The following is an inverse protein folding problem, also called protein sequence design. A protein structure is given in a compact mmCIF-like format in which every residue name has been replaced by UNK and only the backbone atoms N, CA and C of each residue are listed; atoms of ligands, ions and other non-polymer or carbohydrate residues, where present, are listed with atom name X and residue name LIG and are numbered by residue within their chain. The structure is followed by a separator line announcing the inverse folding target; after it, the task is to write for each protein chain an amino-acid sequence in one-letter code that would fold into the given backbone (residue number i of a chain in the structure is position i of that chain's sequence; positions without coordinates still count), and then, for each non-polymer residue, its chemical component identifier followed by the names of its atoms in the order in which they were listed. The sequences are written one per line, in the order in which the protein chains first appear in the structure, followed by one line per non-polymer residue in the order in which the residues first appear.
data_IF_919101794397
#
_entry.id   IF_919101794397
#
_cell.length_a   1.000
_cell.length_b   1.000
_cell.length_c   1.000
_cell.angle_alpha   90.00
_cell.angle_beta   90.00
_cell.angle_gamma   90.00
#
_symmetry.space_group_name_H-M   'P 1'
#
loop_
_entity.id
_entity.type
_entity.pdbx_description
1 polymer ?
#
# COMPACT_ATOMS: atom_id res chain seq x y z
N UNK A 1 -81.60 -39.03 -0.96
CA UNK A 1 -80.56 -38.99 -1.80
C UNK A 1 -79.97 -37.40 -1.90
N UNK A 2 -80.86 -36.83 -1.37
CA UNK A 2 -79.78 -35.47 -1.42
C UNK A 2 -78.80 -34.84 -0.37
N UNK A 3 -79.08 -35.54 0.69
CA UNK A 3 -77.73 -35.27 1.69
C UNK A 3 -75.96 -36.32 1.29
N UNK A 4 -76.46 -37.01 0.11
CA UNK A 4 -75.11 -37.58 -0.07
C UNK A 4 -74.24 -36.75 -1.32
N UNK A 5 -75.92 -36.39 -2.28
CA UNK A 5 -75.07 -35.04 -3.05
C UNK A 5 -74.44 -33.67 -2.84
N UNK A 6 -75.02 -33.02 -1.35
CA UNK A 6 -74.62 -31.93 -0.41
C UNK A 6 -73.18 -32.59 0.14
N UNK A 7 -72.83 -33.69 0.51
CA UNK A 7 -71.66 -34.18 0.95
C UNK A 7 -70.84 -34.17 0.60
N UNK A 8 -70.84 -34.81 -0.67
CA UNK A 8 -69.87 -34.61 -2.16
C UNK A 8 -69.35 -32.95 -2.67
N UNK A 9 -70.67 -32.26 -2.94
CA UNK A 9 -70.32 -31.15 -3.04
C UNK A 9 -69.06 -30.37 -2.59
N UNK A 10 -69.59 -30.38 -1.30
CA UNK A 10 -69.15 -29.73 0.17
C UNK A 10 -67.40 -30.05 -0.03
N UNK A 11 -67.11 -31.43 0.38
CA UNK A 11 -65.46 -32.25 -0.05
C UNK A 11 -65.17 -32.08 -1.22
N UNK A 12 -65.93 -31.95 -2.19
CA UNK A 12 -64.84 -31.25 -3.36
C UNK A 12 -64.60 -29.87 -3.12
N UNK A 13 -65.62 -28.83 -2.47
CA UNK A 13 -65.19 -27.87 -2.41
C UNK A 13 -63.83 -27.47 -1.85
N UNK A 14 -63.97 -28.45 -0.73
CA UNK A 14 -62.76 -27.72 0.22
C UNK A 14 -61.56 -28.74 -0.42
N UNK A 15 -61.31 -29.54 -0.96
CA UNK A 15 -60.55 -30.42 -1.89
C UNK A 15 -60.07 -29.52 -2.95
N UNK A 16 -61.01 -28.48 -3.77
CA UNK A 16 -60.35 -27.38 -4.56
C UNK A 16 -59.83 -26.44 -4.04
N UNK A 17 -60.18 -25.98 -2.64
CA UNK A 17 -59.88 -24.62 -1.64
C UNK A 17 -58.82 -24.41 -1.14
N UNK A 18 -57.96 -26.27 -0.08
CA UNK A 18 -57.33 -26.64 0.65
C UNK A 18 -56.46 -27.41 0.22
N UNK A 19 -57.01 -28.52 -1.03
CA UNK A 19 -56.11 -29.34 -1.25
C UNK A 19 -54.76 -29.45 -2.05
N UNK A 20 -54.20 -28.15 -2.17
CA UNK A 20 -52.84 -27.87 -2.23
C UNK A 20 -52.23 -26.76 -2.58
N UNK A 21 -51.34 -26.58 -0.74
CA UNK A 21 -50.38 -25.92 -0.42
C UNK A 21 -49.31 -25.63 -1.95
N UNK A 22 -48.95 -24.93 -2.95
CA UNK A 22 -47.75 -24.61 -3.51
C UNK A 22 -46.74 -25.24 -2.62
N UNK A 23 -45.40 -26.25 -3.21
CA UNK A 23 -44.56 -26.49 -2.64
C UNK A 23 -43.96 -24.93 -2.13
N UNK A 24 -43.28 -25.17 -1.04
CA UNK A 24 -42.46 -24.18 -1.04
C UNK A 24 -41.59 -23.35 -1.87
N UNK A 25 -41.20 -22.55 -2.18
CA UNK A 25 -40.28 -22.02 -3.22
C UNK A 25 -38.86 -22.07 -2.34
N UNK A 26 -38.47 -22.86 -2.43
CA UNK A 26 -36.51 -23.52 -3.07
C UNK A 26 -35.97 -22.34 -3.82
N UNK A 27 -35.35 -21.30 -2.62
CA UNK A 27 -34.14 -20.69 -3.86
C UNK A 27 -32.76 -21.48 -3.67
N UNK A 28 -32.65 -22.07 -5.03
CA UNK A 28 -31.71 -22.65 -5.35
C UNK A 28 -30.78 -21.78 -5.87
N UNK A 29 -29.19 -22.12 -5.51
CA UNK A 29 -28.13 -21.00 -5.73
C UNK A 29 -27.37 -22.07 -6.78
N UNK A 30 -26.69 -21.69 -7.47
CA UNK A 30 -25.64 -22.60 -7.77
C UNK A 30 -24.58 -22.14 -7.13
N UNK A 31 -24.03 -23.49 -6.51
CA UNK A 31 -22.47 -23.64 -6.00
C UNK A 31 -21.33 -22.99 -7.13
N UNK A 32 -20.81 -22.09 -6.93
CA UNK A 32 -19.21 -22.01 -7.43
C UNK A 32 -18.47 -22.05 -6.97
N UNK A 33 -17.35 -23.29 -7.42
CA UNK A 33 -15.79 -23.07 -6.56
C UNK A 33 -15.45 -21.95 -6.72
N UNK A 34 -15.30 -20.99 -5.51
CA UNK A 34 -14.24 -20.14 -5.15
C UNK A 34 -13.24 -20.25 -4.08
N UNK A 35 -11.89 -20.28 -4.78
CA UNK A 35 -11.06 -20.07 -3.72
C UNK A 35 -10.54 -19.13 -3.05
N UNK A 36 -10.91 -18.54 -1.90
CA UNK A 36 -10.84 -18.05 -0.91
C UNK A 36 -9.06 -17.97 -0.41
N UNK A 37 -8.82 -17.13 -1.08
CA UNK A 37 -7.31 -16.76 -0.43
C UNK A 37 -6.93 -15.42 0.79
N UNK A 38 -6.79 -16.38 2.20
CA UNK A 38 -6.51 -15.30 2.94
C UNK A 38 -5.66 -14.31 2.70
N UNK A 39 -5.94 -12.92 3.54
CA UNK A 39 -5.43 -11.53 2.75
C UNK A 39 -4.89 -11.14 4.01
N UNK A 40 -3.91 -11.04 4.17
CA UNK A 40 -3.18 -9.80 5.42
C UNK A 40 -2.98 -8.49 4.65
N UNK A 41 -3.47 -7.48 5.27
CA UNK A 41 -3.39 -6.23 5.23
C UNK A 41 -3.04 -5.60 6.67
N UNK A 42 -1.78 -4.47 6.22
CA UNK A 42 -0.73 -4.21 7.07
C UNK A 42 -0.42 -2.61 6.15
N UNK A 43 0.36 -1.60 6.74
CA UNK A 43 0.53 -0.61 6.98
C UNK A 43 1.90 -0.71 7.06
N UNK A 44 2.57 0.63 5.93
CA UNK A 44 3.91 0.94 6.25
C UNK A 44 4.48 2.01 5.31
N UNK A 45 5.62 2.66 5.56
CA UNK A 45 6.04 4.09 5.00
C UNK A 45 7.02 4.01 4.02
N UNK A 46 6.51 4.55 2.68
CA UNK A 46 7.49 4.07 1.42
C UNK A 46 8.87 5.44 1.85
N UNK A 47 9.86 4.36 1.48
CA UNK A 47 11.25 4.97 1.93
C UNK A 47 12.10 4.52 0.98
N UNK A 48 12.68 5.38 0.26
CA UNK A 48 13.70 5.14 -0.75
C UNK A 48 14.72 4.31 -0.34
N UNK A 49 15.73 4.05 -1.83
CA UNK A 49 16.51 3.08 -1.56
C UNK A 49 17.89 3.85 -0.77
N UNK A 50 18.44 4.83 -1.53
CA UNK A 50 19.07 5.48 -0.68
C UNK A 50 18.59 7.21 -0.45
N UNK A 51 19.55 7.63 0.27
CA UNK A 51 18.87 9.46 1.06
C UNK A 51 20.01 9.95 1.10
N UNK A 52 20.66 11.08 0.63
CA UNK A 52 21.66 12.08 0.92
C UNK A 52 20.75 13.24 1.34
N UNK A 53 21.88 13.72 2.56
CA UNK A 53 21.27 15.30 3.16
C UNK A 53 22.09 16.39 3.02
N UNK A 54 22.05 17.19 2.24
CA UNK A 54 22.91 18.54 1.65
C UNK A 54 22.42 19.37 2.88
N UNK A 55 23.47 20.49 3.30
CA UNK A 55 22.78 21.24 4.16
C UNK A 55 23.62 22.64 3.45
N UNK A 56 22.59 23.89 2.83
CA UNK A 56 23.33 24.77 2.18
C UNK A 56 23.39 26.34 2.75
N UNK A 57 24.29 26.86 3.04
CA UNK A 57 23.77 28.45 3.27
C UNK A 57 23.31 28.85 2.03
N UNK A 58 22.67 29.61 2.54
CA UNK A 58 21.96 30.42 1.26
C UNK A 58 22.53 31.67 1.08
N UNK A 59 23.37 32.43 1.63
CA UNK A 59 24.34 32.96 1.25
C UNK A 59 25.56 32.38 0.18
N UNK A 60 26.00 31.27 0.30
CA UNK A 60 26.50 30.56 -0.53
C UNK A 60 26.35 30.26 -1.31
N UNK A 61 24.99 30.18 -1.81
CA UNK A 61 24.37 29.70 -3.62
C UNK A 61 24.70 30.72 -4.37
N UNK A 62 25.11 30.00 -5.71
CA UNK A 62 25.59 30.99 -6.67
C UNK A 62 24.23 30.64 -7.83
N UNK A 63 23.86 29.81 -7.82
CA UNK A 63 22.55 29.65 -9.18
C UNK A 63 21.31 29.45 -8.10
N UNK A 64 19.82 28.83 -9.23
CA UNK A 64 18.93 28.60 -8.66
C UNK A 64 18.72 27.63 -8.55
N UNK A 65 18.12 26.90 -7.54
CA UNK A 65 17.94 25.49 -6.89
C UNK A 65 16.97 24.70 -7.63
N UNK A 66 16.86 23.87 -8.58
CA UNK A 66 16.27 23.15 -9.62
C UNK A 66 15.51 21.96 -8.65
N UNK A 67 14.31 22.28 -7.53
CA UNK A 67 13.74 20.95 -6.86
C UNK A 67 12.79 19.85 -7.90
N UNK A 68 12.67 18.93 -7.36
CA UNK A 68 11.70 17.97 -8.04
C UNK A 68 11.93 17.33 -9.74
N UNK A 69 13.23 17.99 -9.86
CA UNK A 69 14.53 17.33 -10.99
C UNK A 69 14.92 16.19 -10.97
N UNK A 70 14.83 14.90 -11.68
CA UNK A 70 15.69 13.39 -11.77
C UNK A 70 17.37 13.85 -12.17
N UNK A 71 18.18 13.48 -11.63
CA UNK A 71 19.42 13.76 -11.63
C UNK A 71 20.21 12.50 -11.33
N UNK A 72 21.27 12.52 -12.67
CA UNK A 72 22.00 11.32 -13.13
C UNK A 72 23.21 11.21 -11.89
N UNK A 73 24.29 10.07 -11.59
CA UNK A 73 24.98 10.04 -10.87
C UNK A 73 26.11 10.94 -11.40
N UNK A 74 27.22 11.92 -10.72
CA UNK A 74 27.85 12.85 -11.43
C UNK A 74 27.47 14.39 -11.84
N UNK A 75 25.87 14.21 -11.97
CA UNK A 75 25.31 15.62 -12.29
C UNK A 75 25.91 16.70 -11.47
N UNK A 76 25.86 18.32 -12.18
CA UNK A 76 25.54 19.06 -11.03
C UNK A 76 24.65 19.26 -9.98
N UNK A 77 24.57 19.80 -9.22
CA UNK A 77 22.65 19.77 -8.27
C UNK A 77 22.93 21.02 -7.86
N UNK A 78 23.80 21.77 -7.47
CA UNK A 78 23.99 23.34 -7.03
C UNK A 78 25.48 23.40 -7.09
N UNK A 79 25.73 24.74 -7.85
CA UNK A 79 26.41 25.98 -7.74
C UNK A 79 26.59 26.49 -6.31
N UNK A 80 27.77 26.66 -5.50
CA UNK A 80 28.20 27.14 -4.34
C UNK A 80 29.27 27.79 -4.48
N UNK A 81 29.94 28.96 -3.29
CA UNK A 81 30.98 29.83 -3.51
C UNK A 81 31.83 28.81 -2.83
N UNK A 82 31.60 27.85 -2.11
CA UNK A 82 32.59 26.90 -0.84
C UNK A 82 33.15 25.89 -1.78
N UNK A 83 32.45 25.55 -3.05
CA UNK A 83 32.50 24.27 -3.84
C UNK A 83 30.92 23.62 -4.32
N UNK A 84 31.25 23.11 -5.99
CA UNK A 84 29.98 22.53 -6.36
C UNK A 84 29.32 21.21 -5.67
N UNK A 85 28.34 21.19 -5.36
CA UNK A 85 27.53 20.21 -4.64
C UNK A 85 27.05 18.79 -5.99
N UNK A 86 27.71 17.84 -6.46
CA UNK A 86 27.68 16.82 -7.11
C UNK A 86 26.79 15.61 -6.78
N UNK A 87 25.84 15.29 -7.82
CA UNK A 87 24.94 13.76 -7.42
C UNK A 87 25.71 12.42 -7.94
N UNK A 88 26.06 12.21 -5.84
CA UNK A 88 26.94 10.72 -5.40
C UNK A 88 25.93 9.38 -6.19
N UNK A 89 25.12 9.72 -6.52
CA UNK A 89 23.96 8.69 -7.23
C UNK A 89 22.86 9.04 -8.00
N UNK A 90 22.25 8.67 -8.89
CA UNK A 90 21.15 9.21 -9.59
C UNK A 90 19.81 8.90 -8.19
N UNK A 91 19.18 10.11 -8.31
CA UNK A 91 17.87 10.48 -7.68
C UNK A 91 17.13 11.72 -8.28
N UNK A 92 16.26 11.64 -7.02
CA UNK A 92 15.18 12.81 -6.88
C UNK A 92 15.61 14.18 -6.26
N UNK A 93 15.94 15.22 -6.81
CA UNK A 93 16.62 16.17 -5.63
C UNK A 93 14.80 16.69 -5.14
N UNK A 94 15.58 16.71 -3.70
CA UNK A 94 14.33 17.04 -2.62
C UNK A 94 14.20 18.35 -1.83
N UNK A 95 13.93 18.81 -1.51
CA UNK A 95 13.52 20.02 -0.53
C UNK A 95 12.72 19.65 0.97
N UNK A 96 13.67 19.49 2.17
CA UNK A 96 12.89 19.41 3.31
C UNK A 96 12.82 20.68 3.99
N UNK A 97 11.41 21.67 4.33
CA UNK A 97 11.41 22.37 4.46
C UNK A 97 12.26 22.34 6.46
N UNK A 98 12.76 23.47 6.65
CA UNK A 98 13.48 23.19 7.90
C UNK A 98 12.08 22.84 9.51
N UNK A 99 12.16 21.84 9.35
CA UNK A 99 11.31 21.74 11.12
C UNK A 99 12.33 22.59 12.14
N UNK A 100 10.90 23.37 12.97
CA UNK A 100 11.56 24.52 13.72
C UNK A 100 12.38 24.06 15.17
N UNK A 101 12.79 22.83 14.65
CA UNK A 101 13.58 22.11 15.89
C UNK A 101 14.84 21.78 16.33
N UNK A 102 15.81 22.27 15.19
CA UNK A 102 16.71 22.38 15.16
C UNK A 102 17.55 23.38 14.79
N UNK A 103 18.25 24.05 15.71
CA UNK A 103 19.11 24.93 15.27
C UNK A 103 19.62 24.87 13.87
N UNK A 104 18.97 25.87 13.03
CA UNK A 104 19.03 25.88 11.97
C UNK A 104 18.58 27.48 11.48
N UNK A 105 19.79 28.18 11.62
CA UNK A 105 19.55 29.54 11.13
C UNK A 105 18.70 30.01 9.85
N UNK A 106 17.61 30.48 9.51
CA UNK A 106 17.01 30.94 8.77
C UNK A 106 17.75 31.46 7.52
N UNK A 107 19.12 31.38 7.41
CA UNK A 107 19.68 31.17 6.54
C UNK A 107 20.44 29.93 5.74
N UNK A 108 19.53 28.64 6.27
CA UNK A 108 19.80 27.43 5.69
C UNK A 108 19.26 27.02 4.91
N UNK A 109 19.37 26.11 3.54
CA UNK A 109 18.69 25.06 2.55
C UNK A 109 18.99 23.78 2.79
N UNK A 110 17.95 22.53 3.62
CA UNK A 110 18.42 21.12 3.80
C UNK A 110 17.66 21.04 2.13
N UNK A 111 18.30 20.14 0.97
CA UNK A 111 17.98 19.33 0.20
C UNK A 111 18.21 18.45 0.41
N UNK A 112 17.70 17.28 0.11
CA UNK A 112 17.94 15.80 0.01
C UNK A 112 17.91 15.22 -1.66
N UNK A 113 19.03 14.12 -1.84
CA UNK A 113 18.56 13.16 -3.25
C UNK A 113 18.29 11.90 -2.53
N UNK A 114 17.09 11.44 -3.44
CA UNK A 114 16.43 10.37 -3.08
C UNK A 114 16.37 9.05 -4.09
N UNK A 115 17.36 8.46 -3.66
CA UNK A 115 16.72 7.04 -5.38
C UNK A 115 15.46 6.48 -4.84
N UNK A 116 14.79 6.77 -5.60
CA UNK A 116 13.26 6.45 -5.66
C UNK A 116 12.69 5.44 -6.46
N UNK A 117 13.83 4.80 -7.53
CA UNK A 117 13.02 3.70 -8.31
C UNK A 117 13.23 2.63 -7.68
N UNK A 118 13.15 2.41 -6.82
CA UNK A 118 12.77 1.22 -5.81
C UNK A 118 12.14 2.18 -4.61
N UNK A 119 11.25 1.52 -3.93
CA UNK A 119 10.82 1.68 -2.90
C UNK A 119 11.00 0.97 -1.93
N UNK A 120 11.44 1.00 -0.87
CA UNK A 120 10.94 -0.13 0.37
C UNK A 120 10.46 0.25 1.70
N UNK A 121 9.54 -0.55 1.79
CA UNK A 121 8.93 -0.09 3.19
C UNK A 121 9.08 -1.46 4.33
N UNK A 122 9.32 -1.12 5.48
CA UNK A 122 9.33 -2.12 6.95
C UNK A 122 8.10 -2.07 7.46
N UNK A 123 7.24 -3.27 7.15
CA UNK A 123 5.88 -3.47 7.46
C UNK A 123 5.99 -4.84 9.01
N UNK A 124 4.55 -4.60 9.95
CA UNK A 124 5.05 -5.38 10.72
C UNK A 124 3.68 -6.22 10.24
N UNK A 125 3.91 -7.90 10.46
CA UNK A 125 3.53 -9.04 10.10
C UNK A 125 2.89 -9.81 11.18
N UNK A 126 1.82 -9.93 11.55
CA UNK A 126 1.35 -11.07 12.83
C UNK A 126 2.23 -12.24 13.24
N UNK A 127 2.39 -13.12 14.08
CA UNK A 127 3.39 -14.26 14.12
C UNK A 127 2.74 -15.24 13.63
N UNK A 128 1.49 -15.69 13.56
CA UNK A 128 1.15 -16.21 13.05
C UNK A 128 0.69 -16.85 11.49
N UNK A 129 1.30 -15.93 10.68
CA UNK A 129 1.66 -15.95 9.48
C UNK A 129 3.01 -15.95 9.24
N UNK A 130 4.27 -16.03 10.19
CA UNK A 130 5.23 -16.48 10.12
C UNK A 130 5.67 -17.76 9.38
N UNK A 131 5.12 -18.56 9.14
CA UNK A 131 5.11 -20.13 8.38
C UNK A 131 4.97 -20.35 7.05
N UNK A 132 4.13 -19.20 6.54
CA UNK A 132 4.19 -18.92 5.60
C UNK A 132 4.57 -17.32 4.25
N UNK A 133 5.41 -17.13 5.22
CA UNK A 133 6.24 -15.56 4.67
C UNK A 133 7.11 -16.12 4.28
N UNK A 134 7.55 -15.82 2.52
CA UNK A 134 8.64 -16.19 2.53
C UNK A 134 9.50 -15.07 1.91
N UNK A 135 10.98 -14.78 1.96
CA UNK A 135 11.27 -13.87 0.71
C UNK A 135 10.56 -14.14 -0.83
N UNK A 136 10.58 -13.08 -1.37
CA UNK A 136 9.71 -13.14 -2.77
C UNK A 136 8.29 -13.20 -2.71
N UNK A 137 7.73 -13.60 -2.02
CA UNK A 137 6.62 -13.96 -1.68
C UNK A 137 5.49 -12.26 -2.48
N UNK A 138 4.78 -12.33 -3.13
CA UNK A 138 4.53 -11.16 -4.55
C UNK A 138 3.66 -10.75 -3.27
N UNK A 139 3.73 -9.02 -3.09
CA UNK A 139 2.58 -8.41 -3.00
C UNK A 139 2.31 -6.70 -3.30
N UNK A 140 0.91 -6.69 -3.54
CA UNK A 140 0.35 -5.16 -4.00
C UNK A 140 -0.26 -4.01 -2.87
N UNK A 141 0.81 -3.27 -3.11
CA UNK A 141 0.28 -2.39 -1.95
C UNK A 141 -0.41 -0.78 -2.77
N UNK A 142 -1.07 0.15 -2.04
CA UNK A 142 -1.85 1.10 -2.72
C UNK A 142 -1.71 2.50 -1.42
N UNK A 143 -1.60 3.34 -2.30
CA UNK A 143 -1.74 4.66 -1.99
C UNK A 143 -2.73 5.33 -1.74
N UNK A 144 -2.93 6.19 -0.55
CA UNK A 144 -4.47 6.98 -0.56
C UNK A 144 -4.25 7.89 -1.90
N UNK A 145 -3.31 8.33 -2.50
CA UNK A 145 -3.21 9.23 -2.97
C UNK A 145 -4.06 8.79 -4.87
N UNK A 146 -3.36 7.71 -4.70
CA UNK A 146 -3.56 6.98 -6.34
C UNK A 146 -4.87 5.94 -5.67
N UNK A 147 -6.30 6.10 -5.73
CA UNK A 147 -7.45 5.09 -5.68
C UNK A 147 -7.53 4.37 -6.33
N UNK A 148 -7.29 3.95 -7.69
CA UNK A 148 -7.44 2.96 -8.43
C UNK A 148 -6.14 2.12 -9.18
N UNK A 149 -4.54 2.33 -8.34
CA UNK A 149 -3.41 2.09 -8.89
C UNK A 149 -3.19 1.01 -7.54
N UNK A 150 -2.38 -0.04 -8.02
CA UNK A 150 -2.10 -1.42 -7.61
C UNK A 150 -0.42 -0.88 -7.95
N UNK A 151 0.62 -1.13 -6.43
CA UNK A 151 2.11 -1.30 -7.11
C UNK A 151 2.30 -2.31 -6.49
N UNK A 152 2.82 -3.06 -7.57
CA UNK A 152 3.38 -4.48 -7.30
C UNK A 152 4.71 -4.44 -6.52
N UNK A 153 5.25 -5.64 -5.69
CA UNK A 153 6.30 -5.25 -4.90
C UNK A 153 6.82 -7.19 -4.85
N UNK A 154 7.40 -7.02 -3.73
CA UNK A 154 7.71 -8.49 -3.31
C UNK A 154 8.64 -8.36 -1.60
N UNK A 155 8.42 -8.94 -0.80
CA UNK A 155 8.90 -9.34 0.19
C UNK A 155 10.76 -9.64 0.12
N UNK A 156 11.44 -8.33 0.24
CA UNK A 156 12.78 -8.57 0.42
C UNK A 156 13.59 -9.27 1.60
N UNK A 157 12.97 -8.96 2.80
CA UNK A 157 13.67 -9.42 3.58
C UNK A 157 12.79 -9.60 5.01
N UNK A 158 12.86 -10.75 6.02
CA UNK A 158 12.34 -11.39 6.99
C UNK A 158 13.11 -10.83 7.80
N UNK A 159 12.67 -10.78 8.92
CA UNK A 159 13.42 -10.69 10.80
C UNK A 159 13.41 -12.31 10.91
N UNK A 160 14.95 -12.29 11.09
CA UNK A 160 14.71 -13.48 12.08
C UNK A 160 14.27 -13.97 13.59
N UNK A 161 13.61 -12.96 14.17
CA UNK A 161 12.88 -12.70 15.32
C UNK A 161 12.09 -11.69 15.51
N UNK A 162 11.46 -12.11 16.08
CA UNK A 162 9.68 -11.84 16.28
C UNK A 162 10.10 -11.03 17.61
N UNK A 163 8.85 -9.71 17.69
CA UNK A 163 8.97 -8.88 18.23
C UNK A 163 7.89 -9.44 19.63
N UNK A 164 8.82 -9.30 20.73
CA UNK A 164 7.55 -10.23 22.10
C UNK A 164 6.66 -9.18 22.46
N UNK A 165 6.94 -8.14 22.07
CA UNK A 165 5.72 -7.26 22.73
C UNK A 165 4.70 -6.85 21.69
N UNK A 166 4.82 -6.80 20.46
CA UNK A 166 3.90 -7.00 19.07
C UNK A 166 3.63 -8.37 18.74
N UNK A 167 3.89 -9.39 19.24
CA UNK A 167 3.82 -10.54 18.31
C UNK A 167 3.41 -10.86 17.16
N UNK A 168 4.99 -9.70 16.41
CA UNK A 168 5.30 -9.37 14.83
C UNK A 168 6.16 -10.19 14.76
N UNK A 169 6.46 -10.00 13.02
CA UNK A 169 7.76 -9.77 12.33
C UNK A 169 7.75 -8.87 11.53
N UNK A 170 9.02 -8.02 12.25
CA UNK A 170 9.75 -7.04 10.83
C UNK A 170 9.80 -7.60 9.73
N UNK A 171 8.96 -7.02 8.31
CA UNK A 171 9.01 -7.88 7.12
C UNK A 171 9.54 -6.42 6.12
N UNK A 172 10.49 -6.40 5.86
CA UNK A 172 10.92 -5.23 4.50
C UNK A 172 10.41 -5.93 2.65
N UNK A 173 9.29 -4.86 2.62
CA UNK A 173 9.14 -5.16 1.21
C UNK A 173 10.04 -4.09 0.37
N UNK A 174 9.97 -4.55 -1.41
CA UNK A 174 10.30 -3.80 -2.42
C UNK A 174 9.29 -3.76 -3.23
N UNK A 175 9.57 -2.64 -3.56
CA UNK A 175 8.40 -2.20 -3.91
C UNK A 175 8.76 -1.36 -5.77
N UNK A 176 8.91 -1.67 -7.40
CA UNK A 176 9.12 -0.82 -8.16
C UNK A 176 8.66 0.51 -8.28
N UNK A 177 9.33 1.29 -8.78
CA UNK A 177 8.74 2.85 -8.46
C UNK A 177 9.39 3.30 -9.99
N UNK A 178 9.76 2.28 -10.87
CA UNK A 178 10.24 3.01 -12.23
C UNK A 178 9.96 4.60 -12.71
N UNK A 179 8.60 4.85 -12.95
CA UNK A 179 7.98 5.52 -13.15
C UNK A 179 8.10 7.15 -11.86
N UNK A 180 8.35 6.76 -11.24
CA UNK A 180 9.05 7.68 -9.74
C UNK A 180 7.14 8.34 -9.46
N UNK A 181 6.30 7.35 -9.38
CA UNK A 181 4.82 7.80 -8.92
C UNK A 181 5.00 7.61 -7.47
N UNK A 182 5.41 6.68 -6.51
CA UNK A 182 5.49 6.63 -5.18
C UNK A 182 6.59 8.01 -5.06
N UNK A 183 6.30 8.63 -4.05
CA UNK A 183 6.62 9.84 -3.12
C UNK A 183 7.12 8.88 -2.05
N UNK A 184 8.53 9.19 -1.58
CA UNK A 184 8.99 8.62 -0.16
C UNK A 184 8.17 9.64 0.86
N UNK A 185 8.15 8.68 2.29
CA UNK A 185 7.24 9.44 2.78
C UNK A 185 5.67 8.97 3.07
N UNK A 186 5.03 7.92 1.69
CA UNK A 186 3.52 7.70 1.33
C UNK A 186 3.63 7.25 2.21
N UNK A 187 1.91 6.85 3.01
CA UNK A 187 1.45 5.68 3.74
C UNK A 187 1.50 4.49 2.41
N UNK A 188 1.47 3.45 2.78
CA UNK A 188 1.66 2.02 1.59
C UNK A 188 0.47 1.24 2.41
N UNK A 189 -0.52 0.94 2.07
CA UNK A 189 -1.50 -0.13 2.35
C UNK A 189 -0.90 -1.53 1.53
N UNK A 190 -0.40 -2.69 2.36
CA UNK A 190 -0.25 -4.12 1.89
C UNK A 190 -1.03 -4.69 1.85
#
# INVERSE_FOLDING_TARGET
ATVIIGRTMIGNHFKKKFGKRPPPGIMVTEVVENRFFEKIETFGTAVPNKSDIFRIKKDDLLNKLELNSYVNKGDLIVKLKSGDIIAPFSGVVGYTGLTEDIFVSDKTIIITLDDTKVIYSDIKIPENYSSVLEKGLPIEAKVSSFKNKTFNGEVDFISSRINADTRSLLTRIKIDNSELELISGSLLEV
#
